data_IF_930748604201
#
_entry.id   IF_930748604201
#
_cell.length_a   1.000
_cell.length_b   1.000
_cell.length_c   1.000
_cell.angle_alpha   90.00
_cell.angle_beta   90.00
_cell.angle_gamma   90.00
#
_symmetry.space_group_name_H-M   'P 1'
#
loop_
_entity.id
_entity.type
_entity.pdbx_description
1 polymer ?
#
# COMPACT_ATOMS: atom_id res chain seq x y z
N UNK A 1 -21.45 46.42 31.63
CA UNK A 1 -21.11 46.57 30.49
C UNK A 1 -19.82 45.42 30.26
N UNK A 2 -19.67 43.61 29.97
CA UNK A 2 -18.71 43.31 29.45
C UNK A 2 -16.99 42.92 29.97
N UNK A 3 -17.27 41.97 30.73
CA UNK A 3 -16.27 41.40 31.52
C UNK A 3 -15.70 40.12 29.99
N UNK A 4 -14.91 40.33 29.50
CA UNK A 4 -14.46 39.58 27.89
C UNK A 4 -13.82 38.32 28.90
N UNK A 5 -14.15 37.32 28.41
CA UNK A 5 -13.41 35.58 28.55
C UNK A 5 -12.34 35.70 28.05
N UNK A 6 -11.50 35.90 28.58
CA UNK A 6 -10.25 35.03 27.73
C UNK A 6 -9.60 33.51 27.45
N UNK A 7 -10.31 33.15 26.79
CA UNK A 7 -9.76 31.64 26.93
C UNK A 7 -8.54 31.41 26.04
N UNK A 8 -7.78 31.09 27.30
CA UNK A 8 -6.14 30.84 27.19
C UNK A 8 -5.80 29.28 26.39
N UNK A 9 -5.87 29.04 25.69
CA UNK A 9 -5.84 27.46 24.81
C UNK A 9 -3.95 27.47 25.09
N UNK A 10 -3.85 26.79 26.35
CA UNK A 10 -2.41 26.13 26.13
C UNK A 10 -2.43 25.17 25.56
N UNK A 11 -2.10 24.93 24.55
CA UNK A 11 -1.22 23.80 23.45
C UNK A 11 0.05 23.03 24.32
N UNK A 12 0.49 22.13 24.70
CA UNK A 12 1.70 21.43 24.83
C UNK A 12 1.48 20.59 24.11
N UNK A 13 2.82 20.65 23.04
CA UNK A 13 2.80 19.89 22.42
C UNK A 13 4.61 19.73 22.36
N UNK A 14 5.45 18.26 22.99
CA UNK A 14 6.15 17.68 22.77
C UNK A 14 6.83 16.79 21.57
N UNK A 15 7.16 16.73 20.68
CA UNK A 15 7.58 15.57 19.74
C UNK A 15 8.39 14.44 20.60
N UNK A 16 8.32 13.11 20.48
CA UNK A 16 8.84 12.26 20.92
C UNK A 16 9.44 11.37 19.77
N UNK A 17 10.81 11.25 19.13
CA UNK A 17 11.60 10.94 18.73
C UNK A 17 12.34 10.02 19.74
N UNK A 18 11.58 8.48 19.97
CA UNK A 18 11.91 7.61 20.32
C UNK A 18 13.93 6.44 20.28
N UNK A 19 14.20 7.07 20.68
CA UNK A 19 16.02 6.30 20.07
C UNK A 19 15.79 5.12 20.83
N UNK A 20 16.20 3.73 20.10
CA UNK A 20 16.10 2.63 21.46
C UNK A 20 17.58 2.27 21.59
N UNK A 21 17.92 2.91 22.73
CA UNK A 21 18.97 2.24 23.36
C UNK A 21 18.86 2.10 24.83
N UNK A 22 19.08 1.08 25.48
CA UNK A 22 19.53 0.66 26.76
C UNK A 22 20.88 1.36 27.42
N UNK A 23 19.84 2.49 28.41
CA UNK A 23 20.00 2.76 29.57
C UNK A 23 19.05 3.30 30.55
N UNK A 24 19.48 2.78 31.72
CA UNK A 24 18.45 3.12 33.19
C UNK A 24 18.35 4.41 33.24
N UNK A 25 17.19 4.78 32.45
CA UNK A 25 16.57 6.36 32.43
C UNK A 25 15.62 6.66 33.99
N UNK A 26 15.59 7.31 35.07
CA UNK A 26 15.04 7.83 35.65
C UNK A 26 13.96 8.10 35.26
N UNK A 27 12.85 7.99 35.40
CA UNK A 27 11.32 8.10 35.53
C UNK A 27 11.39 9.50 36.18
N UNK A 28 11.31 10.21 35.32
CA UNK A 28 10.97 11.62 34.91
C UNK A 28 9.75 11.64 35.18
N UNK A 29 8.91 12.44 36.10
CA UNK A 29 7.42 12.22 36.53
C UNK A 29 6.83 13.71 35.43
N UNK A 30 6.75 12.99 34.36
CA UNK A 30 5.61 13.04 33.35
C UNK A 30 4.28 13.81 33.89
N UNK A 31 4.52 14.14 34.72
CA UNK A 31 3.01 15.08 35.23
C UNK A 31 2.73 16.25 34.53
N UNK A 32 1.80 16.24 34.51
CA UNK A 32 0.75 17.65 33.77
C UNK A 32 0.58 18.83 34.64
N UNK A 33 1.50 20.37 34.70
CA UNK A 33 1.51 20.86 35.90
C UNK A 33 -0.04 21.83 36.23
N UNK A 34 0.17 20.77 37.78
CA UNK A 34 -1.37 21.40 38.03
C UNK A 34 -1.77 23.09 37.84
N UNK A 35 -3.10 23.36 37.32
CA UNK A 35 -3.52 24.41 37.23
C UNK A 35 -3.64 25.14 38.53
N UNK A 36 -3.76 26.77 38.03
CA UNK A 36 -3.83 27.38 39.64
C UNK A 36 -5.24 27.41 40.14
N UNK A 37 -4.56 26.85 41.30
CA UNK A 37 -5.99 27.32 41.88
C UNK A 37 -6.91 28.81 42.29
N UNK A 38 -8.38 28.92 42.18
CA UNK A 38 -8.97 29.89 42.31
C UNK A 38 -9.61 29.98 43.54
N UNK A 39 -10.16 30.98 44.62
CA UNK A 39 -11.13 31.27 45.31
C UNK A 39 -12.22 30.88 44.92
N UNK A 40 -13.38 29.94 46.32
CA UNK A 40 -14.49 29.40 45.51
C UNK A 40 -14.32 28.61 44.03
N UNK A 41 -13.36 28.31 43.24
CA UNK A 41 -13.85 27.69 42.32
C UNK A 41 -13.33 26.53 42.07
N UNK A 42 -13.58 25.57 40.74
CA UNK A 42 -13.14 24.03 40.20
C UNK A 42 -12.67 23.78 39.28
N UNK A 43 -11.68 22.58 38.83
CA UNK A 43 -11.13 23.11 37.59
C UNK A 43 -11.30 21.61 36.78
N UNK A 44 -12.30 21.12 35.68
CA UNK A 44 -12.58 20.19 34.94
C UNK A 44 -11.77 20.10 34.01
N UNK A 45 -10.81 19.01 34.09
CA UNK A 45 -9.60 18.35 33.41
C UNK A 45 -10.44 18.14 32.18
N UNK A 46 -9.71 18.41 31.01
CA UNK A 46 -10.09 17.75 29.47
C UNK A 46 -8.87 17.15 28.67
N UNK A 47 -8.77 16.55 27.97
CA UNK A 47 -7.76 15.69 27.34
C UNK A 47 -7.93 16.22 25.70
N UNK A 48 -7.55 15.78 24.77
CA UNK A 48 -7.90 16.02 23.20
C UNK A 48 -6.90 15.41 22.59
N UNK A 49 -7.43 13.47 22.31
CA UNK A 49 -6.43 13.14 21.31
C UNK A 49 -6.28 13.52 19.85
N UNK A 50 -4.69 13.68 19.47
CA UNK A 50 -4.48 13.73 18.49
C UNK A 50 -3.72 12.45 17.96
N UNK A 51 -3.38 12.23 16.33
CA UNK A 51 -2.65 11.57 15.76
C UNK A 51 -1.58 12.31 15.52
N UNK A 52 -0.50 11.20 15.12
CA UNK A 52 0.95 11.07 14.68
C UNK A 52 0.29 11.39 13.16
N UNK A 53 1.88 12.73 13.17
CA UNK A 53 2.49 12.70 11.26
C UNK A 53 1.82 11.32 10.15
N UNK A 54 1.25 11.64 9.46
CA UNK A 54 0.97 10.33 8.55
C UNK A 54 -0.31 9.65 9.32
N UNK A 55 -1.15 9.57 10.19
CA UNK A 55 -2.07 8.96 10.88
C UNK A 55 -3.49 10.11 11.32
N UNK A 56 -4.52 9.53 10.75
CA UNK A 56 -5.41 9.96 11.24
C UNK A 56 -6.82 10.02 12.83
N UNK A 57 -6.92 10.33 13.28
CA UNK A 57 -8.01 10.11 14.29
C UNK A 57 -8.96 9.38 13.62
N UNK A 58 -9.53 8.04 14.24
CA UNK A 58 -10.58 7.29 13.99
C UNK A 58 -11.28 7.07 14.85
N UNK A 59 -12.64 8.22 15.04
CA UNK A 59 -13.67 7.87 15.99
C UNK A 59 -14.61 8.73 15.45
N UNK A 60 -15.93 8.34 15.94
CA UNK A 60 -17.31 8.62 16.09
C UNK A 60 -17.35 10.03 17.12
N UNK A 61 -16.70 10.06 17.87
CA UNK A 61 -16.88 11.67 18.77
C UNK A 61 -15.75 12.46 18.62
N UNK A 62 -15.78 13.54 19.10
CA UNK A 62 -14.91 14.98 18.73
C UNK A 62 -13.18 14.42 19.59
N UNK A 63 -12.96 13.53 20.16
CA UNK A 63 -11.62 12.95 20.24
C UNK A 63 -11.43 13.44 21.69
N UNK A 64 -12.47 14.53 21.90
CA UNK A 64 -12.25 15.28 23.50
C UNK A 64 -12.74 14.27 24.54
N UNK A 65 -12.05 13.90 25.91
CA UNK A 65 -12.21 13.58 27.06
C UNK A 65 -12.22 14.58 28.16
N UNK A 66 -13.77 14.25 28.74
CA UNK A 66 -13.32 14.91 30.23
C UNK A 66 -13.41 14.11 31.77
N UNK A 67 -12.52 14.31 32.58
CA UNK A 67 -12.18 13.66 33.90
C UNK A 67 -13.61 13.93 34.13
N UNK A 68 -14.48 12.90 34.98
CA UNK A 68 -15.26 12.72 35.58
C UNK A 68 -15.52 12.65 37.44
N UNK A 69 -16.28 12.67 38.21
CA UNK A 69 -16.19 12.32 39.37
C UNK A 69 -15.55 10.68 39.95
N UNK A 70 -15.94 9.97 39.06
CA UNK A 70 -15.47 8.56 39.35
C UNK A 70 -14.17 8.42 38.64
N UNK A 71 -12.88 9.18 38.26
CA UNK A 71 -12.09 9.46 37.81
C UNK A 71 -11.74 8.62 36.29
N UNK A 72 -12.83 8.45 35.89
CA UNK A 72 -12.98 8.06 34.28
C UNK A 72 -13.12 9.38 33.32
N UNK A 73 -11.85 8.88 32.44
CA UNK A 73 -11.97 9.24 30.88
C UNK A 73 -12.96 9.31 29.88
N UNK A 74 -14.21 10.34 29.94
CA UNK A 74 -15.58 9.85 29.23
C UNK A 74 -15.25 11.05 28.06
N UNK A 75 -15.46 10.40 26.90
CA UNK A 75 -15.99 11.58 25.59
C UNK A 75 -17.56 11.20 25.50
N UNK A 76 -17.99 12.94 25.40
CA UNK A 76 -19.77 12.96 24.93
C UNK A 76 -20.35 11.78 24.26
N UNK A 77 -19.64 11.64 23.20
CA UNK A 77 -20.63 10.93 22.01
C UNK A 77 -20.27 8.93 22.28
N UNK A 78 -19.14 8.63 22.85
CA UNK A 78 -18.26 7.77 22.93
C UNK A 78 -18.42 7.12 24.03
N UNK A 79 -18.63 7.52 25.12
CA UNK A 79 -18.33 7.17 26.41
C UNK A 79 -16.52 7.47 26.21
N UNK A 80 -16.51 5.68 27.27
CA UNK A 80 -15.22 5.39 27.46
C UNK A 80 -13.74 5.05 26.72
N UNK A 81 -14.47 5.03 25.55
CA UNK A 81 -14.18 4.02 24.66
C UNK A 81 -13.13 5.34 23.55
N UNK A 82 -11.87 5.16 23.87
CA UNK A 82 -10.49 5.71 23.20
C UNK A 82 -10.38 5.61 21.51
N UNK A 83 -10.21 6.37 21.52
CA UNK A 83 -10.03 6.72 19.60
C UNK A 83 -9.21 6.03 19.47
N UNK A 84 -8.62 5.51 18.05
CA UNK A 84 -7.56 4.84 17.27
C UNK A 84 -6.68 5.93 16.25
N UNK A 85 -5.57 5.52 15.94
CA UNK A 85 -5.13 5.96 15.07
C UNK A 85 -4.71 5.37 13.99
N UNK A 86 -5.19 5.83 12.63
CA UNK A 86 -5.13 4.82 11.45
C UNK A 86 -3.83 5.54 10.60
N UNK A 87 -3.38 4.92 9.86
CA UNK A 87 -2.54 5.41 8.74
C UNK A 87 -3.82 6.04 7.63
N UNK A 88 -3.14 6.71 7.37
CA UNK A 88 -3.35 7.81 5.78
C UNK A 88 -2.58 6.85 4.68
N UNK A 89 -3.49 6.65 3.58
CA UNK A 89 -2.99 6.05 2.59
C UNK A 89 -2.68 6.84 1.29
N UNK A 90 -2.30 7.14 0.08
CA UNK A 90 -2.14 7.19 -0.80
C UNK A 90 -1.66 9.10 -0.54
N UNK A 91 -0.98 9.58 0.06
CA UNK A 91 -0.52 10.62 0.35
C UNK A 91 1.06 10.77 0.81
N UNK A 92 1.72 10.50 -0.49
CA UNK A 92 2.70 10.53 -0.32
C UNK A 92 3.82 11.45 -0.21
N UNK A 93 4.69 11.82 0.66
CA UNK A 93 5.16 13.32 1.09
C UNK A 93 5.92 13.80 -0.27
N UNK A 94 6.36 12.91 -1.05
CA UNK A 94 7.29 13.57 -2.42
C UNK A 94 7.18 12.80 -3.09
N UNK A 95 5.62 13.14 -3.92
CA UNK A 95 4.76 12.32 -5.27
C UNK A 95 6.16 12.64 -6.13
N UNK A 96 5.75 11.93 -7.29
CA UNK A 96 6.27 11.65 -8.45
C UNK A 96 5.97 13.08 -9.52
N UNK A 97 6.98 13.54 -10.09
CA UNK A 97 6.87 15.22 -10.83
C UNK A 97 6.64 14.41 -12.08
N UNK A 98 5.75 14.73 -12.39
CA UNK A 98 4.60 14.27 -13.98
C UNK A 98 5.47 14.79 -14.87
N UNK A 99 6.82 15.27 -14.77
CA UNK A 99 8.00 15.45 -15.96
C UNK A 99 9.31 15.14 -16.30
N UNK A 100 9.24 13.88 -15.21
CA UNK A 100 10.86 13.24 -15.46
C UNK A 100 10.92 12.56 -16.21
N UNK A 101 11.51 12.31 -17.78
CA UNK A 101 12.31 12.04 -18.51
C UNK A 101 14.05 11.05 -18.42
N UNK A 102 12.84 9.57 -18.61
CA UNK A 102 14.97 8.56 -18.47
C UNK A 102 13.53 7.58 -19.14
N UNK A 103 14.77 6.97 -20.17
CA UNK A 103 14.66 5.80 -21.33
C UNK A 103 14.81 4.54 -20.53
N UNK A 104 14.56 3.30 -20.29
CA UNK A 104 14.84 2.04 -19.54
C UNK A 104 14.41 2.15 -17.65
N UNK A 105 13.18 3.46 -17.96
CA UNK A 105 12.16 3.38 -16.06
C UNK A 105 13.01 4.49 -15.68
N UNK A 106 12.10 5.58 -14.88
CA UNK A 106 12.90 6.84 -14.04
C UNK A 106 13.02 6.32 -12.92
N UNK A 107 14.34 6.66 -12.23
CA UNK A 107 14.83 6.45 -11.20
C UNK A 107 13.54 7.10 -10.18
N UNK A 108 13.17 6.50 -8.96
CA UNK A 108 12.79 6.92 -7.90
C UNK A 108 13.45 7.20 -7.03
N UNK A 109 14.37 8.30 -7.13
CA UNK A 109 14.81 9.42 -6.33
C UNK A 109 14.64 9.92 -5.03
N UNK A 110 13.51 10.04 -5.02
CA UNK A 110 12.48 10.38 -3.71
C UNK A 110 11.63 9.93 -3.02
N UNK A 111 11.21 8.48 -3.10
CA UNK A 111 10.73 7.87 -2.66
C UNK A 111 9.42 8.32 -3.06
N UNK A 112 8.92 8.28 -3.51
CA UNK A 112 7.96 8.75 -4.39
C UNK A 112 6.47 7.70 -4.69
N UNK A 113 6.80 6.09 -4.28
CA UNK A 113 6.24 5.09 -4.04
C UNK A 113 6.74 4.44 -2.88
N UNK A 114 5.86 5.21 -1.54
CA UNK A 114 6.05 4.51 0.10
C UNK A 114 5.47 3.57 0.02
N UNK A 115 4.82 2.66 -0.57
CA UNK A 115 3.99 1.54 -0.66
C UNK A 115 4.41 0.52 -1.79
N UNK A 116 5.64 0.21 -2.16
CA UNK A 116 6.16 -0.65 -3.07
C UNK A 116 7.43 -1.27 -1.69
N UNK A 117 7.06 -2.64 -1.64
CA UNK A 117 7.97 -3.83 -1.03
C UNK A 117 8.67 -4.37 -2.03
N UNK A 118 9.33 -4.98 -1.70
CA UNK A 118 10.59 -5.96 -2.47
C UNK A 118 10.20 -7.22 -1.78
N UNK A 119 9.91 -7.93 -2.64
CA UNK A 119 9.70 -9.56 -2.31
C UNK A 119 10.55 -10.55 -2.68
N UNK A 120 11.54 -11.33 -1.68
CA UNK A 120 12.61 -12.06 -2.24
C UNK A 120 12.25 -13.44 -1.89
N UNK A 121 12.34 -14.10 -2.56
CA UNK A 121 11.95 -15.85 -2.72
C UNK A 121 13.03 -16.65 -1.98
N UNK A 122 12.63 -17.96 -1.65
CA UNK A 122 13.83 -18.69 -0.84
C UNK A 122 15.21 -18.64 -1.85
N UNK A 123 15.21 -18.71 -3.43
CA UNK A 123 16.49 -18.53 -4.17
C UNK A 123 16.67 -17.62 -4.42
N UNK A 124 16.25 -16.34 -3.96
CA UNK A 124 16.80 -15.23 -4.32
C UNK A 124 16.32 -14.58 -5.54
N UNK A 125 15.03 -14.72 -5.95
CA UNK A 125 14.05 -13.99 -7.23
C UNK A 125 13.73 -13.13 -6.43
N UNK A 126 13.98 -11.96 -7.35
CA UNK A 126 13.19 -10.61 -6.57
C UNK A 126 11.66 -10.49 -6.95
N UNK A 127 10.64 -10.18 -6.32
CA UNK A 127 9.28 -10.07 -6.97
C UNK A 127 8.77 -8.73 -5.89
N UNK A 128 7.89 -8.17 -6.90
CA UNK A 128 6.68 -7.14 -6.17
C UNK A 128 5.97 -7.46 -5.21
N UNK A 129 5.93 -6.46 -3.94
CA UNK A 129 4.24 -7.00 -3.29
C UNK A 129 4.20 -4.79 -3.17
N UNK A 130 2.62 -4.80 -2.97
CA UNK A 130 2.05 -3.59 -2.20
C UNK A 130 1.42 -3.45 -1.36
N UNK A 131 2.11 -2.32 -0.66
CA UNK A 131 1.60 -2.52 0.81
C UNK A 131 0.11 -1.44 0.83
N UNK A 132 -1.19 -2.55 1.69
CA UNK A 132 -2.61 -1.78 1.28
C UNK A 132 -3.26 -1.02 2.30
N UNK A 133 -2.07 -1.49 3.94
CA UNK A 133 -3.01 -0.86 5.04
C UNK A 133 -1.52 -1.18 5.97
N UNK A 134 -1.71 -0.40 7.28
CA UNK A 134 -0.58 -0.93 8.00
C UNK A 134 0.13 -2.65 8.31
N UNK A 135 -0.52 -3.40 7.62
CA UNK A 135 -0.13 -4.84 8.43
C UNK A 135 -0.54 -5.84 6.86
N UNK A 136 -1.23 -5.21 6.04
CA UNK A 136 -1.35 -5.98 4.78
C UNK A 136 -0.62 -5.35 3.20
N UNK A 137 -0.20 -6.71 3.05
CA UNK A 137 0.22 -6.33 1.39
C UNK A 137 -0.22 -7.24 0.59
N UNK A 138 -0.73 -6.52 -0.73
CA UNK A 138 -1.19 -7.29 -2.12
C UNK A 138 0.23 -7.72 -2.80
N UNK A 139 0.12 -9.05 -3.11
CA UNK A 139 0.75 -9.25 -4.31
C UNK A 139 -0.06 -10.46 -5.56
N UNK A 140 1.36 -11.02 -6.34
CA UNK A 140 0.86 -12.34 -7.22
C UNK A 140 0.44 -13.75 -6.56
N UNK A 141 -0.51 -14.91 -6.87
CA UNK A 141 -0.34 -15.93 -6.36
C UNK A 141 1.05 -16.69 -6.60
N UNK A 142 1.15 -16.27 -8.20
CA UNK A 142 2.91 -16.56 -8.71
C UNK A 142 4.25 -16.20 -8.20
N UNK A 143 3.89 -15.29 -7.55
CA UNK A 143 5.29 -14.45 -6.66
C UNK A 143 4.95 -15.78 -5.85
N UNK A 144 4.02 -15.83 -4.50
CA UNK A 144 4.17 -16.75 -3.77
C UNK A 144 4.63 -18.12 -3.55
N UNK A 145 3.83 -18.94 -4.98
CA UNK A 145 4.45 -20.28 -5.47
C UNK A 145 5.69 -20.51 -5.89
N UNK A 146 6.74 -18.59 -6.13
CA UNK A 146 7.98 -19.01 -6.68
C UNK A 146 8.82 -20.28 -5.82
N UNK A 147 9.63 -21.23 -6.92
CA UNK A 147 10.14 -22.20 -5.99
C UNK A 147 9.44 -23.31 -5.05
N UNK A 148 7.76 -23.55 -4.64
CA UNK A 148 7.02 -23.97 -4.71
C UNK A 148 6.73 -25.06 -5.47
N UNK A 149 5.82 -26.44 -5.29
CA UNK A 149 5.32 -26.88 -6.18
C UNK A 149 3.33 -26.49 -5.87
N UNK A 150 2.29 -26.88 -6.61
CA UNK A 150 1.09 -26.77 -6.87
C UNK A 150 0.56 -27.16 -5.43
N UNK A 151 1.38 -27.90 -5.03
CA UNK A 151 0.69 -28.60 -3.49
C UNK A 151 1.07 -27.82 -2.37
N UNK A 152 1.93 -27.13 -2.75
CA UNK A 152 2.25 -26.42 -1.33
C UNK A 152 1.15 -25.52 -0.68
N UNK A 153 0.79 -25.28 0.74
CA UNK A 153 0.07 -24.43 1.22
C UNK A 153 0.92 -22.93 1.60
N UNK A 154 -0.47 -22.44 2.16
CA UNK A 154 0.60 -20.83 2.69
C UNK A 154 1.04 -20.92 3.72
N UNK A 155 0.72 -21.63 4.59
CA UNK A 155 2.05 -22.27 6.03
C UNK A 155 3.36 -22.25 5.26
N UNK A 156 3.51 -23.28 4.63
CA UNK A 156 4.57 -23.89 4.04
C UNK A 156 5.62 -22.63 2.79
N UNK A 157 4.89 -22.06 2.46
CA UNK A 157 5.33 -20.55 1.32
C UNK A 157 5.60 -19.50 2.75
N UNK A 158 4.92 -19.29 3.59
CA UNK A 158 5.32 -18.05 4.44
C UNK A 158 6.46 -17.68 4.92
N UNK A 159 7.40 -18.71 5.36
CA UNK A 159 8.62 -18.68 5.99
C UNK A 159 9.68 -18.61 5.41
N UNK A 160 9.45 -18.47 3.97
CA UNK A 160 10.40 -18.62 3.35
C UNK A 160 10.71 -17.45 2.44
N UNK A 161 10.00 -16.52 2.62
CA UNK A 161 9.82 -15.49 1.95
C UNK A 161 10.44 -14.35 2.70
N UNK A 162 11.03 -13.60 2.19
CA UNK A 162 12.03 -12.12 2.71
C UNK A 162 11.58 -11.16 2.02
N UNK A 163 10.82 -9.65 3.02
CA UNK A 163 9.89 -8.86 2.72
C UNK A 163 10.36 -7.75 3.15
N UNK A 164 10.62 -6.71 1.91
CA UNK A 164 11.04 -5.19 2.45
C UNK A 164 10.59 -4.33 2.01
N UNK A 165 10.30 -2.92 3.02
CA UNK A 165 10.09 -2.05 2.24
C UNK A 165 10.61 -0.48 2.58
N UNK A 166 10.25 0.40 2.16
CA UNK A 166 10.91 1.69 2.05
C UNK A 166 12.13 1.69 1.72
N UNK A 167 13.40 2.50 2.68
CA UNK A 167 14.75 1.88 2.38
C UNK A 167 15.27 0.68 3.48
N UNK A 168 14.97 -0.27 2.63
CA UNK A 168 15.18 -1.74 2.56
C UNK A 168 15.04 -2.26 4.02
N UNK A 169 14.00 -1.72 4.78
CA UNK A 169 13.51 -2.30 6.35
C UNK A 169 13.00 -3.31 6.11
N UNK A 170 13.70 -4.04 6.93
CA UNK A 170 12.72 -5.84 6.60
C UNK A 170 11.67 -5.76 7.95
N UNK A 171 10.95 -6.43 7.14
CA UNK A 171 9.57 -6.68 7.54
C UNK A 171 8.76 -8.28 7.80
N UNK A 172 8.73 -8.60 9.25
CA UNK A 172 8.55 -9.99 9.38
C UNK A 172 6.71 -10.43 8.68
N UNK A 173 6.71 -11.24 8.11
CA UNK A 173 5.52 -12.04 7.96
C UNK A 173 5.17 -12.90 8.93
N UNK A 174 4.01 -12.91 9.29
CA UNK A 174 2.61 -13.82 9.87
C UNK A 174 2.30 -14.79 9.11
N UNK A 175 1.53 -14.77 8.01
CA UNK A 175 1.02 -15.43 7.24
C UNK A 175 0.89 -15.36 5.41
N UNK A 176 0.56 -16.01 4.69
CA UNK A 176 0.05 -15.94 3.09
C UNK A 176 -1.27 -16.10 3.54
N UNK A 177 -1.92 -15.69 2.82
CA UNK A 177 -3.23 -15.84 1.99
C UNK A 177 -3.33 -15.87 0.76
N UNK A 178 -3.64 -16.99 -0.26
CA UNK A 178 -4.56 -16.94 -1.65
C UNK A 178 -5.50 -16.78 -2.23
N UNK A 179 -5.74 -16.12 -2.94
CA UNK A 179 -7.22 -15.75 -3.47
C UNK A 179 -7.72 -17.83 -4.11
N UNK A 180 -9.47 -17.69 -3.26
CA UNK A 180 -9.90 -19.39 -3.34
C UNK A 180 -9.68 -19.32 -5.32
N UNK A 181 -9.52 -18.75 -6.14
CA UNK A 181 -9.27 -18.54 -7.19
C UNK A 181 -8.33 -18.27 -7.87
N UNK A 182 -6.81 -18.70 -7.20
CA UNK A 182 -6.16 -17.73 -7.79
C UNK A 182 -5.32 -18.27 -9.11
N UNK A 183 -5.82 -19.86 -9.88
CA UNK A 183 -5.61 -19.85 -11.31
C UNK A 183 -6.52 -18.56 -12.15
N UNK A 184 -7.33 -18.34 -11.45
CA UNK A 184 -7.33 -17.04 -12.67
C UNK A 184 -7.49 -15.44 -12.23
N UNK A 185 -7.45 -15.41 -10.85
CA UNK A 185 -7.23 -14.08 -10.02
C UNK A 185 -6.05 -14.27 -9.22
N UNK A 186 -4.79 -14.00 -9.94
CA UNK A 186 -3.52 -13.94 -9.66
C UNK A 186 -2.82 -13.26 -8.44
N UNK A 187 -3.84 -13.22 -7.41
CA UNK A 187 -3.73 -12.55 -6.34
C UNK A 187 -3.18 -13.03 -5.16
N UNK A 188 -2.58 -13.28 -3.94
CA UNK A 188 -2.33 -13.22 -2.48
C UNK A 188 -2.29 -11.87 -1.47
N UNK A 189 -2.47 -12.22 -0.44
CA UNK A 189 -2.22 -11.39 0.78
C UNK A 189 -0.96 -12.02 1.31
N UNK A 190 -0.35 -10.95 1.71
CA UNK A 190 0.88 -10.87 3.02
C UNK A 190 -0.20 -10.15 4.03
N UNK A 191 0.24 -11.18 5.45
CA UNK A 191 0.16 -10.46 6.34
C UNK A 191 1.01 -10.05 7.55
N UNK A 192 1.81 -8.96 7.69
CA UNK A 192 2.67 -8.90 8.50
C UNK A 192 1.93 -9.30 10.03
N UNK A 193 3.48 -9.69 10.71
CA UNK A 193 3.95 -10.33 12.32
C UNK A 193 3.06 -8.66 13.05
N UNK A 194 3.29 -7.54 12.66
CA UNK A 194 3.61 -6.56 13.32
C UNK A 194 3.17 -5.00 12.44
N UNK A 195 2.10 -4.13 12.66
CA UNK A 195 1.68 -3.22 11.68
C UNK A 195 3.30 -2.05 11.60
N UNK A 196 3.63 -2.34 10.41
CA UNK A 196 4.42 -1.04 10.15
C UNK A 196 4.45 0.35 10.51
N UNK A 197 5.55 0.65 11.02
CA UNK A 197 5.47 2.18 11.22
C UNK A 197 5.08 3.32 9.97
N UNK A 198 4.43 4.02 9.74
CA UNK A 198 4.25 4.56 8.43
C UNK A 198 4.91 5.95 8.64
N UNK A 199 5.67 6.28 7.58
CA UNK A 199 6.47 7.61 7.43
C UNK A 199 6.78 8.14 6.32
N UNK A 200 7.08 9.32 5.38
CA UNK A 200 7.62 9.29 4.79
C UNK A 200 8.16 8.35 3.40
N UNK A 201 8.44 6.95 3.82
CA UNK A 201 9.01 6.00 2.46
C UNK A 201 8.51 4.59 2.94
N UNK A 202 7.14 4.66 3.83
CA UNK A 202 6.49 3.41 4.20
C UNK A 202 4.92 3.93 4.52
N UNK A 203 4.37 4.30 3.46
CA UNK A 203 2.80 4.48 3.80
C UNK A 203 2.08 3.23 3.02
N UNK A 204 0.65 2.72 3.17
CA UNK A 204 0.06 2.16 2.50
C UNK A 204 -0.77 3.12 1.14
N UNK A 205 -1.13 2.51 0.07
CA UNK A 205 -2.10 2.86 -1.28
C UNK A 205 -3.38 2.79 -0.91
N UNK A 206 -3.95 3.68 -1.27
CA UNK A 206 -5.47 3.59 -1.29
C UNK A 206 -6.08 2.70 -2.24
N UNK A 207 -6.81 1.66 -1.70
CA UNK A 207 -7.84 1.05 -2.71
C UNK A 207 -8.86 1.64 -3.05
N UNK A 208 -9.19 1.77 -4.48
CA UNK A 208 -10.15 2.63 -5.16
C UNK A 208 -11.63 2.09 -5.06
N UNK A 209 -12.25 2.93 -4.80
CA UNK A 209 -13.91 2.82 -4.49
C UNK A 209 -14.53 2.88 -5.91
N UNK A 210 -14.00 3.08 -7.09
CA UNK A 210 -14.25 3.32 -8.43
C UNK A 210 -13.26 2.67 -9.46
N UNK A 211 -13.55 2.13 -10.42
CA UNK A 211 -13.12 1.64 -11.84
C UNK A 211 -11.96 3.03 -12.17
N UNK A 212 -10.65 2.39 -12.22
CA UNK A 212 -9.68 3.51 -13.15
C UNK A 212 -9.48 3.05 -14.14
N UNK A 213 -9.42 1.90 -14.32
CA UNK A 213 -9.14 1.14 -15.55
C UNK A 213 -9.52 1.46 -16.53
N UNK A 214 -9.75 2.81 -17.09
CA UNK A 214 -10.22 3.95 -18.65
C UNK A 214 -9.16 3.12 -19.35
N UNK A 215 -9.45 3.34 -20.70
CA UNK A 215 -8.54 3.02 -22.07
C UNK A 215 -7.86 4.09 -22.09
N UNK A 216 -6.82 4.17 -22.57
CA UNK A 216 -6.07 5.73 -22.26
C UNK A 216 -5.38 6.17 -21.09
N UNK A 217 -6.27 5.84 -20.01
CA UNK A 217 -5.58 6.56 -18.71
C UNK A 217 -4.50 5.93 -18.16
N UNK A 218 -2.89 7.30 -18.02
CA UNK A 218 -2.20 6.51 -17.38
C UNK A 218 -1.91 6.74 -16.30
N UNK A 219 -1.32 5.48 -16.13
CA UNK A 219 -0.80 5.03 -14.61
C UNK A 219 0.58 4.89 -14.07
N UNK A 220 0.84 4.49 -13.50
CA UNK A 220 2.19 4.65 -12.56
C UNK A 220 2.57 3.43 -12.44
N UNK A 221 3.84 2.79 -12.47
CA UNK A 221 4.30 1.13 -12.06
C UNK A 221 5.66 1.31 -11.14
N UNK A 222 5.84 1.22 -10.40
CA UNK A 222 7.09 1.16 -9.31
C UNK A 222 7.38 -0.22 -10.07
N UNK A 223 8.81 -0.69 -9.40
CA UNK A 223 8.99 -2.42 -9.84
C UNK A 223 10.81 -2.25 -9.43
N UNK A 224 10.73 -3.45 -8.74
CA UNK A 224 11.87 -3.89 -8.53
C UNK A 224 13.03 -5.21 -9.64
N UNK A 225 11.83 -4.84 -10.54
CA UNK A 225 12.11 -6.35 -11.71
C UNK A 225 13.78 -6.39 -12.71
N UNK A 226 13.83 -7.15 -13.39
CA UNK A 226 14.93 -6.81 -14.38
C UNK A 226 14.62 -5.62 -15.07
N UNK A 227 16.18 -5.33 -15.40
CA UNK A 227 16.16 -3.91 -16.15
C UNK A 227 16.31 -4.51 -17.74
N UNK A 228 17.27 -3.64 -18.53
CA UNK A 228 17.62 -3.82 -20.16
C UNK A 228 18.61 -4.81 -19.65
N UNK A 229 19.70 -4.92 -18.91
CA UNK A 229 20.34 -5.59 -18.67
C UNK A 229 20.15 -7.56 -18.15
N UNK A 230 18.55 -7.67 -17.98
CA UNK A 230 18.34 -8.35 -17.32
C UNK A 230 18.66 -8.82 -16.15
N UNK A 231 19.67 -7.57 -15.14
CA UNK A 231 19.86 -7.87 -14.05
C UNK A 231 18.73 -7.33 -13.16
N UNK A 232 18.50 -7.75 -12.19
CA UNK A 232 17.54 -6.65 -11.04
C UNK A 232 18.06 -5.60 -10.74
N UNK A 233 17.18 -4.57 -10.33
CA UNK A 233 17.44 -3.42 -10.47
C UNK A 233 17.71 -3.06 -8.85
N UNK A 234 18.90 -2.41 -8.83
CA UNK A 234 19.42 -2.22 -7.36
C UNK A 234 18.85 -1.03 -6.45
N UNK A 235 18.18 -0.25 -7.69
CA UNK A 235 17.25 0.95 -6.74
C UNK A 235 16.01 0.89 -7.61
N UNK A 236 14.76 1.63 -6.87
CA UNK A 236 13.58 1.06 -7.04
C UNK A 236 13.50 2.45 -8.25
N UNK A 237 12.86 1.72 -9.89
CA UNK A 237 12.43 2.38 -10.60
C UNK A 237 10.80 2.30 -11.07
N UNK A 238 10.25 3.46 -12.18
CA UNK A 238 8.94 4.04 -12.24
C UNK A 238 8.87 4.26 -13.92
N UNK A 239 7.38 3.43 -14.52
CA UNK A 239 7.21 3.82 -15.56
C UNK A 239 6.08 4.06 -15.80
N UNK A 240 5.58 4.92 -16.57
CA UNK A 240 3.90 5.66 -17.20
C UNK A 240 3.43 4.82 -17.91
N UNK A 241 2.22 3.88 -18.15
CA UNK A 241 2.02 3.10 -19.09
C UNK A 241 0.70 3.61 -19.12
N UNK A 242 0.11 3.47 -20.16
CA UNK A 242 -1.56 4.14 -20.54
C UNK A 242 -1.76 2.23 -20.50
N UNK A 243 -3.44 2.53 -20.04
CA UNK A 243 -4.06 1.35 -20.18
C UNK A 243 -4.58 1.21 -21.42
N UNK A 244 -4.39 -0.18 -22.07
CA UNK A 244 -4.99 -0.51 -22.97
C UNK A 244 -6.20 -0.97 -23.72
N UNK A 245 -7.20 -1.37 -24.65
CA UNK A 245 -8.19 -1.51 -25.15
C UNK A 245 -8.57 -3.28 -24.62
N UNK A 246 -8.81 -3.72 -24.38
CA UNK A 246 -9.18 -5.29 -23.64
C UNK A 246 -9.19 -5.93 -24.71
N UNK A 247 -9.74 -5.84 -25.81
CA UNK A 247 -9.86 -6.49 -26.98
C UNK A 247 -9.00 -6.66 -27.61
N UNK A 248 -7.89 -5.79 -28.14
CA UNK A 248 -6.56 -5.50 -28.61
C UNK A 248 -5.77 -6.68 -27.85
N UNK A 249 -5.75 -6.50 -26.22
CA UNK A 249 -4.81 -7.07 -25.72
C UNK A 249 -5.04 -8.46 -26.11
N UNK A 250 -6.66 -9.60 -25.74
CA UNK A 250 -7.07 -10.42 -25.92
C UNK A 250 -6.48 -10.93 -26.94
N UNK A 251 -6.62 -10.33 -28.89
CA UNK A 251 -6.09 -10.52 -29.62
C UNK A 251 -4.59 -10.49 -30.18
N UNK A 252 -3.79 -10.32 -29.25
CA UNK A 252 -2.54 -9.80 -28.97
C UNK A 252 -1.98 -11.02 -28.39
N UNK A 253 -2.80 -11.91 -27.33
CA UNK A 253 -2.31 -12.88 -26.72
C UNK A 253 -2.63 -14.42 -27.21
N UNK A 254 -3.83 -14.25 -27.83
CA UNK A 254 -5.26 -15.45 -28.20
C UNK A 254 -5.58 -15.63 -28.94
N UNK A 255 -4.91 -14.56 -30.32
CA UNK A 255 -5.71 -14.32 -31.59
C UNK A 255 -7.21 -14.39 -32.00
N UNK A 256 -7.73 -14.11 -30.84
CA UNK A 256 -9.35 -14.60 -31.25
C UNK A 256 -10.38 -13.51 -29.72
N UNK A 257 -11.20 -12.89 -30.24
CA UNK A 257 -12.28 -12.63 -28.53
C UNK A 257 -13.52 -14.08 -28.31
N UNK A 258 -13.38 -14.57 -29.58
CA UNK A 258 -14.24 -15.72 -29.47
C UNK A 258 -13.46 -17.10 -28.87
N UNK A 259 -13.93 -17.60 -28.18
CA UNK A 259 -13.34 -18.64 -26.77
C UNK A 259 -12.52 -19.97 -27.50
N UNK A 260 -13.66 -20.42 -28.80
CA UNK A 260 -13.43 -21.71 -29.85
C UNK A 260 -12.42 -21.33 -30.82
N UNK A 261 -12.08 -20.11 -31.51
CA UNK A 261 -10.87 -19.82 -32.21
C UNK A 261 -9.63 -19.63 -31.03
N UNK A 262 -9.45 -19.06 -30.08
CA UNK A 262 -8.71 -18.58 -29.49
C UNK A 262 -7.37 -19.30 -29.48
N UNK A 263 -6.14 -19.42 -29.86
CA UNK A 263 -4.57 -19.91 -30.18
C UNK A 263 -3.59 -19.34 -29.31
N UNK A 264 -3.05 -19.82 -28.43
CA UNK A 264 -1.62 -19.32 -27.88
C UNK A 264 -1.06 -18.81 -29.14
N UNK A 265 -0.84 -17.02 -28.84
CA UNK A 265 -0.10 -16.54 -29.77
C UNK A 265 0.61 -15.13 -28.65
N UNK A 266 0.74 -15.37 -27.15
CA UNK A 266 1.85 -14.44 -26.96
C UNK A 266 3.17 -14.32 -27.22
N UNK A 267 3.88 -13.29 -27.66
CA UNK A 267 5.09 -13.05 -28.15
C UNK A 267 6.51 -13.72 -27.13
N UNK A 268 6.01 -14.15 -26.12
CA UNK A 268 6.76 -14.60 -25.07
C UNK A 268 6.47 -16.05 -24.68
N UNK A 269 7.27 -17.23 -24.13
CA UNK A 269 6.81 -18.77 -24.34
C UNK A 269 5.95 -18.80 -23.15
N UNK A 270 4.95 -17.89 -22.62
CA UNK A 270 4.49 -18.14 -21.84
C UNK A 270 2.95 -17.55 -22.10
N UNK A 271 1.98 -17.73 -21.58
CA UNK A 271 0.30 -16.99 -21.34
C UNK A 271 0.12 -15.84 -20.25
N UNK A 272 -0.38 -15.15 -20.61
CA UNK A 272 -1.21 -14.25 -19.20
C UNK A 272 -2.09 -14.72 -18.91
N UNK A 273 -2.88 -14.73 -17.55
CA UNK A 273 -3.97 -14.96 -17.42
C UNK A 273 -4.96 -13.49 -17.78
N UNK A 274 -6.03 -14.02 -18.68
CA UNK A 274 -6.82 -13.12 -19.24
C UNK A 274 -8.23 -13.21 -19.03
N UNK A 275 -9.04 -12.77 -18.23
CA UNK A 275 -10.34 -12.72 -18.14
C UNK A 275 -11.18 -11.32 -17.66
N UNK A 276 -12.32 -11.08 -17.59
CA UNK A 276 -13.15 -10.29 -17.42
C UNK A 276 -12.49 -9.20 -15.69
N UNK A 277 -11.54 -10.37 -15.14
CA UNK A 277 -10.96 -9.43 -13.76
C UNK A 277 -9.78 -8.53 -13.99
N UNK A 278 -9.50 -8.75 -15.38
CA UNK A 278 -7.89 -8.17 -15.35
C UNK A 278 -8.10 -6.97 -16.70
N UNK A 279 -7.02 -6.08 -16.63
CA UNK A 279 -6.75 -5.13 -17.79
C UNK A 279 -5.84 -5.06 -17.86
N UNK A 280 -5.21 -4.73 -19.60
CA UNK A 280 -4.33 -4.53 -19.78
C UNK A 280 -3.35 -3.48 -19.67
N UNK A 281 -2.26 -2.96 -19.69
CA UNK A 281 -1.15 -1.68 -19.84
C UNK A 281 -0.86 -1.49 -21.33
N UNK A 282 -0.98 -1.04 -22.05
CA UNK A 282 0.28 -0.57 -22.94
C UNK A 282 2.00 -0.54 -22.72
N UNK A 283 2.49 -0.31 -23.81
CA UNK A 283 4.11 0.33 -23.66
C UNK A 283 3.80 1.79 -22.82
N UNK A 284 5.06 2.17 -22.55
CA UNK A 284 5.63 3.66 -23.02
C UNK A 284 5.77 4.11 -24.04
N UNK A 285 5.45 5.91 -24.11
CA UNK A 285 5.51 6.44 -24.96
C UNK A 285 7.03 6.29 -25.60
N UNK A 286 8.00 5.46 -25.40
CA UNK A 286 9.63 5.52 -24.92
C UNK A 286 10.17 3.78 -25.23
N UNK A 287 8.56 3.12 -25.29
CA UNK A 287 8.88 1.76 -25.70
C UNK A 287 9.20 0.87 -24.34
N UNK A 288 9.24 1.40 -23.16
CA UNK A 288 9.38 1.18 -22.17
C UNK A 288 8.14 0.05 -21.51
N UNK A 289 8.38 -1.09 -20.03
CA UNK A 289 7.59 -2.01 -19.95
C UNK A 289 7.72 -2.25 -18.72
N UNK A 290 7.20 -2.82 -17.85
CA UNK A 290 8.02 -3.54 -16.97
C UNK A 290 8.50 -5.45 -17.47
N UNK A 291 9.03 -6.20 -16.48
CA UNK A 291 9.38 -7.47 -16.78
C UNK A 291 10.08 -8.26 -15.40
N UNK A 292 10.63 -8.93 -15.77
CA UNK A 292 10.49 -10.24 -14.84
C UNK A 292 11.05 -9.69 -13.09
N UNK A 293 10.34 -9.91 -12.39
CA UNK A 293 10.10 -9.25 -11.04
C UNK A 293 9.46 -7.95 -10.41
N UNK A 294 8.75 -7.45 -11.89
CA UNK A 294 7.80 -6.09 -11.29
C UNK A 294 6.41 -6.70 -11.08
N UNK A 295 6.00 -8.11 -11.08
CA UNK A 295 4.91 -8.67 -10.72
C UNK A 295 4.72 -8.24 -9.08
N UNK A 296 3.25 -8.61 -8.86
CA UNK A 296 3.09 -7.74 -7.50
C UNK A 296 3.13 -6.10 -7.45
N UNK A 297 3.39 -5.25 -7.84
CA UNK A 297 3.90 -4.01 -7.90
C UNK A 297 2.33 -3.60 -8.29
N UNK A 298 1.77 -2.43 -7.75
CA UNK A 298 0.41 -2.08 -8.42
C UNK A 298 0.90 -0.74 -9.46
N UNK A 299 -0.10 -1.02 -10.26
CA UNK A 299 -0.90 -0.20 -11.13
C UNK A 299 -1.29 1.30 -10.22
N UNK A 300 -0.39 2.10 -9.88
CA UNK A 300 -1.43 3.13 -9.46
C UNK A 300 -1.56 4.69 -9.94
N UNK A 301 -2.60 5.32 -9.96
CA UNK A 301 -3.44 6.06 -10.35
C UNK A 301 -3.13 7.51 -9.30
N UNK A 302 -2.84 8.71 -9.88
CA UNK A 302 -3.28 10.00 -9.27
C UNK A 302 -4.85 10.30 -9.55
N UNK A 303 -5.42 10.51 -8.27
CA UNK A 303 -7.25 11.33 -8.57
C UNK A 303 -6.89 12.28 -7.92
N UNK A 304 -6.96 13.26 -8.92
CA UNK A 304 -6.51 15.04 -8.84
C UNK A 304 -7.61 15.75 -8.22
N UNK A 305 -9.32 14.98 -8.24
CA UNK A 305 -10.03 15.53 -7.39
C UNK A 305 -9.91 15.88 -5.71
N UNK A 306 -9.33 14.64 -5.64
CA UNK A 306 -9.09 14.37 -3.87
C UNK A 306 -7.48 14.38 -3.61
N UNK A 307 -6.91 14.50 -4.44
CA UNK A 307 -5.30 14.58 -4.26
C UNK A 307 -4.56 13.27 -3.81
N UNK A 308 -5.52 12.09 -4.10
CA UNK A 308 -5.06 10.64 -3.86
C UNK A 308 -4.28 9.66 -4.68
N UNK A 309 -3.53 8.89 -4.62
CA UNK A 309 -3.04 8.43 -5.06
C UNK A 309 -3.99 6.39 -4.71
N UNK A 310 -4.14 5.75 -5.59
CA UNK A 310 -5.13 4.51 -5.56
C UNK A 310 -4.50 3.26 -6.40
N UNK A 311 -4.22 2.39 -5.97
CA UNK A 311 -4.22 0.62 -6.79
C UNK A 311 -4.98 0.70 -7.57
N UNK A 312 -5.28 0.79 -8.73
CA UNK A 312 -6.40 0.41 -9.25
C UNK A 312 -5.86 -1.03 -10.25
N UNK A 313 -4.84 -1.33 -10.11
CA UNK A 313 -4.34 -3.00 -10.57
C UNK A 313 -3.08 -3.59 -9.95
N UNK A 314 -2.63 -5.11 -9.79
CA UNK A 314 -2.07 -5.23 -9.60
C UNK A 314 -1.50 -6.18 -10.45
N UNK A 315 -0.36 -5.76 -10.83
CA UNK A 315 0.41 -6.70 -12.15
C UNK A 315 0.62 -8.38 -12.10
N UNK A 316 0.06 -9.08 -12.94
CA UNK A 316 0.11 -10.16 -13.06
C UNK A 316 1.05 -10.84 -13.98
N UNK A 317 0.63 -10.29 -15.24
CA UNK A 317 2.02 -10.68 -16.27
C UNK A 317 3.25 -9.62 -16.52
N UNK A 318 4.29 -9.91 -15.88
CA UNK A 318 5.14 -9.26 -15.77
C UNK A 318 6.54 -9.67 -17.34
N UNK A 319 5.85 -10.81 -17.86
CA UNK A 319 7.06 -11.01 -18.73
C UNK A 319 7.07 -10.98 -20.22
N UNK A 320 6.17 -9.57 -20.57
CA UNK A 320 6.19 -8.86 -21.58
C UNK A 320 7.61 -7.82 -22.12
N UNK A 321 8.19 -7.26 -20.94
CA UNK A 321 9.48 -6.69 -21.47
C UNK A 321 8.98 -6.28 -22.14
N UNK A 322 10.18 -5.92 -23.63
CA UNK A 322 10.20 -5.20 -24.50
C UNK A 322 9.69 -5.94 -25.69
N UNK A 323 8.97 -7.34 -25.75
CA UNK A 323 9.19 -8.25 -26.49
C UNK A 323 7.15 -8.46 -27.00
N UNK A 324 7.01 -8.26 -25.64
CA UNK A 324 5.10 -8.59 -25.79
C UNK A 324 4.73 -7.01 -25.81
N UNK A 325 3.45 -6.45 -25.94
CA UNK A 325 3.11 -5.18 -26.28
C UNK A 325 2.04 -4.56 -24.96
N UNK A 326 2.02 -5.38 -24.54
CA UNK A 326 1.10 -5.44 -22.70
C UNK A 326 1.30 -6.39 -21.77
N UNK A 327 1.46 -5.15 -20.62
CA UNK A 327 1.55 -5.80 -19.51
C UNK A 327 -0.25 -6.33 -19.16
N UNK A 328 -0.53 -7.32 -18.27
CA UNK A 328 -1.82 -7.76 -17.64
C UNK A 328 -1.86 -7.54 -16.26
N UNK A 329 -3.00 -7.32 -15.88
CA UNK A 329 -2.72 -6.72 -14.22
C UNK A 329 -4.20 -6.91 -13.70
N UNK A 330 -4.93 -7.44 -12.46
CA UNK A 330 -5.67 -8.18 -12.19
C UNK A 330 -6.78 -6.49 -10.95
N UNK A 331 -7.89 -6.16 -11.41
CA UNK A 331 -8.35 -5.24 -11.35
C UNK A 331 -8.18 -5.11 -10.21
N UNK A 332 -8.24 -4.19 -9.06
CA UNK A 332 -8.36 -4.14 -7.30
C UNK A 332 -9.37 -4.26 -7.14
N UNK A 333 -10.62 -3.30 -7.83
CA UNK A 333 -12.19 -3.61 -8.07
C UNK A 333 -12.50 -4.80 -7.67
N UNK A 334 -12.41 -5.91 -8.87
CA UNK A 334 -12.93 -7.30 -8.45
C UNK A 334 -11.84 -7.99 -7.13
N UNK A 335 -11.25 -8.02 -7.00
CA UNK A 335 -10.77 -8.46 -5.41
C UNK A 335 -11.37 -7.64 -4.33
N UNK A 336 -11.81 -6.80 -4.26
CA UNK A 336 -11.93 -5.86 -2.67
C UNK A 336 -12.99 -6.55 -1.66
N UNK A 337 -13.98 -7.37 -2.02
CA UNK A 337 -14.43 -7.61 -1.41
C UNK A 337 -13.93 -8.54 -0.86
N UNK A 338 -13.54 -9.54 -0.89
CA UNK A 338 -12.31 -10.67 -0.77
C UNK A 338 -11.08 -9.92 0.07
N UNK A 339 -10.63 -8.99 -0.21
CA UNK A 339 -9.48 -8.21 0.55
C UNK A 339 -10.06 -7.90 1.92
N UNK A 340 -11.34 -7.02 1.81
CA UNK A 340 -12.17 -6.81 3.27
C UNK A 340 -12.18 -7.82 4.10
N UNK A 341 -12.95 -9.02 3.51
CA UNK A 341 -13.28 -10.39 4.45
C UNK A 341 -12.13 -10.63 4.84
N UNK A 342 -11.10 -11.33 4.06
CA UNK A 342 -9.70 -11.53 4.92
C UNK A 342 -8.81 -11.02 6.02
N UNK A 343 -9.29 -9.02 5.54
CA UNK A 343 -8.63 -8.70 6.46
C UNK A 343 -9.50 -8.85 8.09
N UNK A 344 -10.80 -9.02 8.12
CA UNK A 344 -11.89 -8.41 8.70
C UNK A 344 -11.11 -10.09 9.69
N UNK A 345 -11.18 -11.14 9.04
CA UNK A 345 -11.66 -12.84 9.13
C UNK A 345 -9.90 -12.61 10.27
N UNK A 346 -9.37 -12.41 10.21
CA UNK A 346 -7.76 -12.18 10.67
C UNK A 346 -6.76 -11.27 11.56
#
# INVERSE_FOLDING_TARGET
>A
ITLGALVALLLCGQLFAADFGNDVTDFTDDSCPKPPKIANGHVNHMVRYQCNTYYRLRTEGDGVYTLNSEKQWINKDIGEKLPECEAVCGKPKNPVDQVQRIIGGSLDAKGSFPWQAKMISRHGLTTGATLINEQWLLTTAKNLFLNHTENATAEDIAPTLKLFVGRRQMVEIEKVVLHPNYSMIDIGLIKLKQKVPVNERVMPICLPSKDYAEVGRVGYVSGWGRNVNFNFTEHLKYVMLPVADQSNCVLHYEGSTVPEKKTPKSPVGVQPILNEHTFCAGMSKYQEDTCYGDAGSAFVIHDLEDDTWYAAGILSFDKSCTVAEYGVYVKVPSILDWVRKTIADE
#
